data_IF_353710680568
#
_entry.id   IF_353710680568
#
_cell.length_a   1.000
_cell.length_b   1.000
_cell.length_c   1.000
_cell.angle_alpha   90.00
_cell.angle_beta   90.00
_cell.angle_gamma   90.00
#
_symmetry.space_group_name_H-M   'P 1'
#
loop_
_entity.id
_entity.type
_entity.pdbx_description
1 polymer ?
#
# COMPACT_ATOMS: atom_id res chain seq x y z
N UNK A 1 0.81 6.62 -12.49
CA UNK A 1 -0.76 6.59 -12.87
C UNK A 1 -1.02 5.94 -13.76
N UNK A 2 -0.53 6.01 -15.10
CA UNK A 2 -0.80 5.37 -16.43
C UNK A 2 -1.24 3.88 -16.08
N UNK A 3 -0.30 3.05 -15.20
CA UNK A 3 -0.15 1.51 -14.91
C UNK A 3 -1.52 1.67 -13.55
N UNK A 4 -2.39 2.30 -13.44
CA UNK A 4 -3.39 1.87 -12.58
C UNK A 4 -3.09 2.40 -11.40
N UNK A 5 -2.62 2.45 -10.72
CA UNK A 5 -2.42 3.11 -9.32
C UNK A 5 -3.29 3.73 -8.79
N UNK A 6 -3.63 3.69 -7.24
CA UNK A 6 -5.02 4.16 -6.58
C UNK A 6 -4.39 5.60 -6.05
N UNK A 7 -5.10 6.57 -6.27
CA UNK A 7 -4.67 7.28 -5.15
C UNK A 7 -5.80 7.65 -4.05
N UNK A 8 -5.94 7.18 -2.95
CA UNK A 8 -6.84 7.04 -1.82
C UNK A 8 -6.12 7.61 -0.52
N UNK A 9 -5.37 8.96 -0.19
CA UNK A 9 -4.79 9.27 0.58
C UNK A 9 -6.11 9.71 1.05
N UNK A 10 -6.29 9.25 2.74
CA UNK A 10 -7.00 10.44 3.39
C UNK A 10 -6.39 11.40 3.73
N UNK A 11 -6.58 12.69 4.13
CA UNK A 11 -6.24 13.82 4.91
C UNK A 11 -5.62 13.25 6.02
N UNK A 12 -4.21 13.53 6.39
CA UNK A 12 -3.82 13.11 8.00
C UNK A 12 -4.16 14.10 8.79
N UNK A 13 -4.54 13.51 10.05
CA UNK A 13 -4.58 14.94 10.70
C UNK A 13 -3.71 14.79 11.76
N UNK A 14 -3.12 16.03 12.16
CA UNK A 14 -2.40 16.23 13.73
C UNK A 14 -2.92 17.37 14.60
N UNK A 15 -2.86 16.61 15.63
CA UNK A 15 -3.10 17.59 16.73
C UNK A 15 -1.46 18.02 17.52
N UNK A 16 -2.35 19.63 17.31
CA UNK A 16 -1.45 20.67 18.03
C UNK A 16 -1.53 20.50 19.78
N UNK A 17 -0.29 19.94 20.09
CA UNK A 17 -0.15 20.13 21.90
C UNK A 17 0.56 21.66 22.07
N UNK A 18 -0.36 21.74 23.27
CA UNK A 18 0.67 22.71 24.31
C UNK A 18 1.64 22.16 24.59
N UNK A 19 3.14 23.17 24.58
CA UNK A 19 3.88 22.96 25.23
C UNK A 19 4.64 22.34 26.23
N UNK A 20 3.56 22.73 27.34
CA UNK A 20 4.30 22.57 28.79
C UNK A 20 3.08 21.65 29.29
N UNK A 21 2.02 22.21 28.90
CA UNK A 21 0.69 20.54 29.85
C UNK A 21 0.62 19.73 28.83
N UNK A 22 0.69 19.49 27.50
CA UNK A 22 0.65 18.53 26.64
C UNK A 22 -0.71 18.58 26.15
N UNK A 23 -0.98 19.31 26.48
CA UNK A 23 -3.05 19.72 26.62
C UNK A 23 -3.29 20.10 24.90
N UNK A 24 -4.24 19.53 24.23
CA UNK A 24 -4.53 19.51 22.52
C UNK A 24 -5.04 21.12 22.70
N UNK A 25 -4.57 21.89 21.57
CA UNK A 25 -4.82 23.02 21.37
C UNK A 25 -5.52 23.02 20.00
N UNK A 26 -5.24 22.35 19.17
CA UNK A 26 -6.33 22.75 18.11
C UNK A 26 -5.35 21.13 16.96
N UNK A 27 -6.32 20.97 15.89
CA UNK A 27 -6.02 19.70 15.14
C UNK A 27 -6.34 20.45 13.19
N UNK A 28 -5.38 20.33 13.05
CA UNK A 28 -4.45 21.08 11.80
C UNK A 28 -4.54 19.53 10.77
N UNK A 29 -5.21 19.66 9.62
CA UNK A 29 -4.63 18.22 8.06
C UNK A 29 -3.11 18.89 7.82
N UNK A 30 -2.88 17.60 7.88
CA UNK A 30 -1.30 17.45 6.96
C UNK A 30 -1.58 18.64 5.70
N UNK A 31 -0.74 19.20 5.15
CA UNK A 31 -0.62 19.68 3.90
C UNK A 31 0.23 18.64 2.95
N UNK A 32 -0.32 18.17 1.75
CA UNK A 32 0.84 16.94 1.10
C UNK A 32 1.46 18.74 0.32
N UNK A 33 2.78 18.55 0.14
CA UNK A 33 3.90 19.15 -0.63
C UNK A 33 4.31 18.53 -1.55
N UNK A 34 5.03 18.72 -2.77
CA UNK A 34 5.39 18.29 -3.70
C UNK A 34 6.73 17.78 -3.66
N UNK A 35 7.31 17.96 -2.09
CA UNK A 35 8.98 16.91 -1.86
C UNK A 35 8.20 15.86 -1.21
N UNK A 36 6.88 15.91 -0.78
CA UNK A 36 6.91 14.32 -0.44
C UNK A 36 6.32 13.50 -1.29
N UNK A 37 5.68 13.86 -2.49
CA UNK A 37 5.31 12.94 -3.37
C UNK A 37 6.88 12.62 -4.32
N UNK A 38 7.85 13.29 -3.89
CA UNK A 38 9.04 13.23 -4.58
C UNK A 38 9.64 12.24 -3.56
N UNK A 39 9.77 11.98 -2.73
CA UNK A 39 9.98 10.66 -1.63
C UNK A 39 9.75 9.95 -1.65
N UNK A 40 8.14 9.69 -1.62
CA UNK A 40 7.26 8.66 -1.62
C UNK A 40 7.59 7.87 -3.03
N UNK A 41 7.79 8.54 -4.69
CA UNK A 41 7.65 7.79 -5.32
C UNK A 41 9.13 7.02 -5.67
N UNK A 42 10.80 7.86 -4.71
CA UNK A 42 11.43 7.16 -5.20
C UNK A 42 11.79 6.07 -3.68
N UNK A 43 10.74 5.87 -3.01
CA UNK A 43 10.55 4.92 -2.23
C UNK A 43 9.99 3.57 -2.41
N UNK A 44 9.16 3.60 -3.48
CA UNK A 44 8.23 3.29 -4.07
C UNK A 44 9.20 2.49 -5.24
N UNK A 45 9.94 3.30 -6.13
CA UNK A 45 10.67 2.97 -6.66
C UNK A 45 11.67 1.58 -6.12
N UNK A 46 12.41 2.14 -5.24
CA UNK A 46 13.28 1.65 -4.42
C UNK A 46 12.98 0.01 -3.62
N UNK A 47 11.60 0.42 -2.82
CA UNK A 47 10.89 -1.13 -2.36
C UNK A 47 10.44 -2.00 -3.86
N UNK A 48 10.12 -1.48 -4.80
CA UNK A 48 10.08 -2.71 -6.07
C UNK A 48 11.23 -2.95 -6.50
N UNK A 49 12.26 -2.55 -7.03
CA UNK A 49 13.62 -2.77 -7.21
C UNK A 49 14.12 -4.02 -6.45
N UNK A 50 13.96 -3.72 -5.19
CA UNK A 50 14.33 -5.00 -4.20
C UNK A 50 13.65 -5.81 -4.06
N UNK A 51 12.66 -5.53 -3.86
CA UNK A 51 11.32 -7.00 -4.07
C UNK A 51 11.77 -7.63 -5.35
N UNK A 52 12.08 -6.97 -6.45
CA UNK A 52 12.89 -8.71 -7.50
C UNK A 52 13.68 -9.04 -7.14
N UNK A 53 14.48 -8.01 -6.82
CA UNK A 53 16.12 -8.73 -6.56
C UNK A 53 16.04 -9.66 -4.99
N UNK A 54 15.43 -9.27 -4.44
CA UNK A 54 15.13 -10.57 -3.27
C UNK A 54 14.29 -11.59 -3.64
N UNK A 55 13.58 -11.63 -4.33
CA UNK A 55 13.03 -12.95 -5.38
C UNK A 55 13.64 -13.50 -6.22
N UNK A 56 14.07 -13.13 -6.89
CA UNK A 56 15.34 -13.48 -8.03
C UNK A 56 15.99 -14.30 -7.45
N UNK A 57 16.92 -13.64 -6.32
CA UNK A 57 17.64 -14.57 -5.04
C UNK A 57 17.12 -15.83 -4.02
N UNK A 58 15.91 -15.50 -3.53
CA UNK A 58 15.15 -16.24 -2.83
C UNK A 58 13.83 -16.72 -3.40
N UNK A 59 13.65 -17.41 -4.57
CA UNK A 59 12.09 -17.29 -5.33
C UNK A 59 10.84 -18.29 -4.09
N UNK A 60 11.29 -19.21 -3.00
CA UNK A 60 10.85 -19.43 -2.38
C UNK A 60 10.12 -19.20 -0.75
N UNK A 61 10.94 -18.00 -0.42
CA UNK A 61 11.42 -17.98 0.82
C UNK A 61 11.62 -15.81 0.90
N UNK A 62 11.57 -15.30 -0.42
CA UNK A 62 11.32 -13.97 -0.26
C UNK A 62 10.12 -12.99 0.67
N UNK A 63 10.55 -12.05 1.41
CA UNK A 63 9.70 -11.22 2.20
C UNK A 63 8.85 -10.47 1.41
N UNK A 64 7.84 -10.39 0.93
CA UNK A 64 7.04 -9.61 0.08
C UNK A 64 5.77 -9.07 0.82
N UNK A 65 5.09 -7.89 -0.35
CA UNK A 65 4.01 -7.21 0.88
C UNK A 65 2.93 -7.12 -0.59
N UNK A 66 1.53 -7.60 -0.47
CA UNK A 66 0.61 -7.90 -1.61
C UNK A 66 -0.67 -6.86 -0.93
N UNK A 67 -1.18 -7.03 -2.16
CA UNK A 67 -2.89 -6.10 -1.30
C UNK A 67 -3.57 -6.73 -2.76
N UNK A 68 -4.52 -7.81 -2.78
CA UNK A 68 -5.31 -8.73 -3.17
C UNK A 68 -6.21 -7.33 -4.20
N UNK A 69 -6.94 -7.70 -5.12
CA UNK A 69 -7.87 -7.03 -5.65
C UNK A 69 -9.38 -7.52 -5.13
N UNK A 70 -9.68 -6.17 -4.45
CA UNK A 70 -11.22 -6.32 -3.64
C UNK A 70 -12.22 -6.94 -4.21
N UNK A 71 -12.83 -7.76 -3.33
CA UNK A 71 -14.55 -8.11 -4.14
C UNK A 71 -15.19 -7.28 -4.43
N UNK A 72 -16.02 -7.37 -5.88
CA UNK A 72 -16.47 -6.15 -6.04
C UNK A 72 -18.19 -5.93 -5.30
N UNK A 73 -18.56 -6.97 -4.94
CA UNK A 73 -19.58 -6.54 -3.46
C UNK A 73 -18.73 -5.61 -2.58
N UNK A 74 -17.52 -5.47 -1.87
CA UNK A 74 -17.04 -4.47 -1.06
C UNK A 74 -17.45 -2.97 -1.66
N UNK A 75 -17.84 -2.58 -3.29
CA UNK A 75 -17.91 -1.46 -3.36
C UNK A 75 -19.58 -1.42 -4.12
N UNK A 76 -20.66 -2.98 -3.54
CA UNK A 76 -22.15 -2.36 -4.37
C UNK A 76 -22.86 -1.04 -4.01
N UNK A 77 -22.80 -1.32 -2.53
CA UNK A 77 -23.06 0.28 -1.78
C UNK A 77 -22.55 1.21 -1.86
N UNK A 78 -21.56 1.75 -1.85
CA UNK A 78 -20.76 2.91 -2.35
C UNK A 78 -21.58 3.18 -4.28
N UNK A 79 -21.36 1.97 -4.79
CA UNK A 79 -21.37 2.41 -5.98
C UNK A 79 -23.25 2.55 -6.63
N UNK A 80 -23.96 2.14 -5.75
CA UNK A 80 -25.34 2.23 -6.02
C UNK A 80 -25.86 3.78 -5.07
N UNK A 81 -25.29 3.92 -4.08
CA UNK A 81 -25.35 4.87 -3.66
C UNK A 81 -25.06 6.64 -4.20
N UNK A 82 -23.81 6.61 -5.13
CA UNK A 82 -22.90 7.43 -6.39
C UNK A 82 -24.41 7.62 -7.22
N UNK A 83 -24.81 6.20 -7.91
CA UNK A 83 -25.55 6.64 -8.52
C UNK A 83 -27.17 6.76 -8.45
N UNK A 84 -27.78 6.79 -7.73
CA UNK A 84 -28.62 7.17 -6.71
C UNK A 84 -28.83 8.26 -6.70
N UNK A 85 -27.77 8.88 -6.06
CA UNK A 85 -27.81 10.16 -4.97
C UNK A 85 -27.41 11.56 -6.36
N UNK A 86 -26.17 10.66 -7.11
CA UNK A 86 -25.61 11.54 -7.77
C UNK A 86 -25.18 11.44 -9.44
N UNK A 87 -26.00 10.37 -10.24
CA UNK A 87 -25.74 9.92 -11.34
C UNK A 87 -24.38 9.60 -11.56
N UNK A 88 -23.65 9.26 -10.50
CA UNK A 88 -21.97 9.15 -11.09
C UNK A 88 -21.83 7.78 -10.77
N UNK A 89 -21.16 6.77 -12.00
CA UNK A 89 -20.83 5.58 -11.78
C UNK A 89 -19.79 5.66 -11.24
N UNK A 90 -19.16 4.34 -10.23
CA UNK A 90 -17.99 3.56 -10.12
C UNK A 90 -17.63 2.34 -10.77
N UNK A 91 -16.47 2.33 -11.74
CA UNK A 91 -15.95 1.19 -12.64
C UNK A 91 -14.95 0.59 -11.37
N UNK A 92 -15.03 -0.85 -10.90
CA UNK A 92 -14.46 -1.93 -10.12
C UNK A 92 -13.79 -2.31 -10.89
N UNK A 93 -13.95 -3.14 -12.47
CA UNK A 93 -12.81 -4.01 -13.01
C UNK A 93 -11.83 -4.46 -12.75
N UNK A 94 -10.38 -2.90 -12.84
CA UNK A 94 -9.52 -3.18 -12.40
C UNK A 94 -9.28 -1.48 -11.93
N UNK A 95 -8.44 -2.29 -11.48
CA UNK A 95 -7.14 -0.87 -10.17
C UNK A 95 -7.12 0.72 -11.33
N UNK A 96 -7.13 0.44 -12.37
CA UNK A 96 -7.23 1.35 -13.89
C UNK A 96 -8.22 2.17 -13.71
N UNK A 97 -9.53 1.15 -14.04
CA UNK A 97 -10.95 1.70 -14.01
C UNK A 97 -11.37 2.29 -12.80
N UNK A 98 -11.11 1.47 -11.72
CA UNK A 98 -11.54 2.47 -10.38
C UNK A 98 -10.97 3.84 -10.38
N UNK A 99 -9.57 3.77 -10.66
CA UNK A 99 -9.00 5.12 -10.12
C UNK A 99 -9.18 6.46 -11.42
N UNK A 100 -9.44 5.75 -12.25
CA UNK A 100 -10.38 6.57 -13.44
C UNK A 100 -11.89 6.85 -13.22
N UNK A 101 -12.50 6.03 -12.87
CA UNK A 101 -13.81 6.51 -12.19
C UNK A 101 -13.90 7.44 -11.03
N UNK A 102 -13.06 7.43 -9.94
CA UNK A 102 -12.97 8.03 -8.66
C UNK A 102 -12.33 9.41 -9.37
N UNK A 103 -11.32 9.48 -10.41
CA UNK A 103 -11.29 10.73 -11.09
C UNK A 103 -12.61 12.16 -11.40
N UNK A 104 -13.26 10.82 -11.81
CA UNK A 104 -14.70 11.49 -12.40
C UNK A 104 -15.75 12.21 -11.25
N UNK A 105 -15.58 11.37 -10.18
CA UNK A 105 -16.53 11.67 -9.17
C UNK A 105 -16.28 12.62 -8.48
N UNK A 106 -16.85 14.07 -9.41
CA UNK A 106 -16.68 15.75 -8.53
C UNK A 106 -17.78 15.74 -8.57
N UNK A 107 -18.66 17.06 -7.60
CA UNK A 107 -19.42 17.65 -7.28
C UNK A 107 -18.89 19.64 -7.41
N UNK A 108 -19.37 20.04 -8.64
CA UNK A 108 -18.80 21.65 -8.89
C UNK A 108 -19.13 22.22 -7.27
N UNK A 109 -20.10 21.98 -6.74
CA UNK A 109 -20.86 22.54 -5.65
C UNK A 109 -19.93 22.57 -4.22
N UNK A 110 -19.07 20.98 -4.62
CA UNK A 110 -18.92 20.69 -3.07
C UNK A 110 -17.48 19.74 -3.46
N UNK A 111 -16.63 20.90 -3.40
CA UNK A 111 -15.12 20.57 -3.60
C UNK A 111 -14.69 19.20 -2.71
N UNK A 112 -15.40 19.31 -1.83
CA UNK A 112 -14.93 18.15 -0.78
C UNK A 112 -15.26 16.78 -1.17
N UNK A 113 -16.16 16.71 -2.24
CA UNK A 113 -16.58 15.48 -2.63
C UNK A 113 -16.10 14.68 -3.17
N UNK A 114 -15.24 14.57 -4.04
CA UNK A 114 -14.03 14.08 -4.43
C UNK A 114 -13.51 12.66 -3.48
N UNK A 115 -12.66 14.19 -2.32
CA UNK A 115 -11.68 13.44 -1.32
C UNK A 115 -12.86 12.53 -0.09
N UNK A 116 -14.25 12.77 0.18
CA UNK A 116 -15.16 12.00 0.75
C UNK A 116 -15.61 10.43 0.07
N UNK A 117 -15.64 10.33 -1.59
CA UNK A 117 -15.81 9.43 -1.84
C UNK A 117 -14.82 8.38 -2.22
N UNK A 118 -13.17 8.74 -1.94
CA UNK A 118 -12.01 8.32 -2.17
C UNK A 118 -11.54 7.58 -0.92
N UNK A 119 -11.97 8.65 0.54
CA UNK A 119 -12.39 8.06 1.68
C UNK A 119 -13.12 6.81 1.92
N UNK A 120 -14.28 6.61 1.29
CA UNK A 120 -14.86 5.83 1.14
C UNK A 120 -15.06 4.43 0.38
N UNK A 121 -14.17 4.53 -0.86
CA UNK A 121 -13.33 3.84 -1.18
C UNK A 121 -12.35 3.13 -1.32
N UNK A 122 -12.21 3.96 0.07
CA UNK A 122 -10.06 2.97 0.73
C UNK A 122 -10.86 2.18 1.75
N UNK A 123 -11.91 2.19 2.47
CA UNK A 123 -12.56 1.19 3.38
C UNK A 123 -13.44 0.06 2.93
N UNK A 124 -13.69 0.29 1.39
CA UNK A 124 -13.91 -1.05 0.12
C UNK A 124 -13.25 -1.82 -0.03
N UNK A 125 -11.52 -1.15 -0.19
CA UNK A 125 -10.17 -1.78 -0.01
C UNK A 125 -10.11 -3.08 0.67
N UNK A 126 -8.98 -4.21 0.52
CA UNK A 126 -8.84 -5.30 1.17
C UNK A 126 -7.64 -4.82 2.26
N UNK A 127 -7.25 -4.81 2.98
CA UNK A 127 -5.76 -5.32 3.85
C UNK A 127 -5.11 -5.87 3.16
N UNK A 128 -3.89 -4.87 2.85
CA UNK A 128 -2.01 -5.94 2.16
C UNK A 128 -1.61 -6.27 3.29
N UNK A 129 -1.05 -7.11 3.37
CA UNK A 129 -0.71 -7.82 3.94
C UNK A 129 0.79 -8.60 3.27
N UNK A 130 2.01 -8.60 4.44
CA UNK A 130 3.14 -9.49 3.90
C UNK A 130 3.00 -10.98 4.25
N UNK A 131 3.51 -11.44 2.91
CA UNK A 131 3.25 -12.49 2.79
C UNK A 131 5.00 -13.10 2.74
N UNK A 132 5.56 -14.37 2.60
CA UNK A 132 6.58 -15.56 2.22
C UNK A 132 5.99 -15.82 0.94
N UNK A 133 7.21 -15.74 -0.15
CA UNK A 133 6.99 -15.96 -2.12
C UNK A 133 6.72 -16.97 -1.82
N UNK A 134 7.10 -18.03 -1.00
CA UNK A 134 6.44 -19.88 -1.29
C UNK A 134 5.52 -20.04 -1.30
N UNK A 135 4.05 -19.23 -0.40
CA UNK A 135 3.08 -19.52 0.16
C UNK A 135 1.83 -19.28 -0.93
N UNK A 136 2.60 -18.11 -1.71
CA UNK A 136 1.90 -18.02 -2.99
C UNK A 136 1.90 -17.95 -5.05
N UNK A 137 1.25 -18.00 -5.70
CA UNK A 137 1.84 -18.29 -7.15
C UNK A 137 2.08 -16.77 -7.40
N UNK A 138 3.25 -16.57 -8.75
CA UNK A 138 3.32 -15.20 -8.94
C UNK A 138 2.77 -14.41 -9.29
N UNK A 139 1.07 -14.48 -9.88
CA UNK A 139 0.19 -13.65 -10.23
C UNK A 139 -0.57 -12.91 -8.56
N UNK A 140 -0.44 -14.03 -7.79
CA UNK A 140 -1.01 -13.39 -6.57
C UNK A 140 -0.57 -12.27 -5.73
N UNK A 141 1.36 -11.87 -6.42
CA UNK A 141 1.84 -11.30 -5.35
C UNK A 141 1.48 -9.84 -6.03
N UNK A 142 0.68 -9.60 -6.95
CA UNK A 142 -0.13 -8.53 -7.21
C UNK A 142 -0.05 -7.21 -6.05
N UNK A 143 0.09 -5.63 -5.95
CA UNK A 143 -0.36 -5.02 -5.15
C UNK A 143 -1.38 -4.25 -5.94
N UNK A 144 -2.47 -4.12 -5.69
CA UNK A 144 -3.69 -3.94 -6.55
C UNK A 144 -3.56 -1.93 -6.30
N UNK A 145 -3.42 -2.10 -5.44
CA UNK A 145 -3.37 -0.22 -5.25
C UNK A 145 -2.40 0.52 -5.53
N UNK A 146 -1.25 0.07 -5.93
CA UNK A 146 0.11 0.19 -6.03
C UNK A 146 0.11 -0.03 -7.87
N UNK A 147 -0.72 -0.98 -8.52
CA UNK A 147 -0.80 -1.54 -9.36
C UNK A 147 0.96 -1.66 -10.04
N UNK A 148 1.43 -2.82 -8.61
CA UNK A 148 2.74 -3.45 -9.13
C UNK A 148 3.01 -4.52 -9.12
N UNK A 149 3.36 -5.33 -9.93
CA UNK A 149 3.12 -7.10 -9.92
C UNK A 149 4.08 -7.25 -8.57
N UNK A 150 5.23 -6.89 -8.23
CA UNK A 150 5.82 -7.26 -7.22
C UNK A 150 6.40 -6.01 -6.20
N UNK A 151 6.33 -6.37 -4.91
CA UNK A 151 6.02 -5.26 -4.30
C UNK A 151 6.70 -6.38 -2.56
N UNK A 152 7.53 -4.89 -1.66
CA UNK A 152 7.94 -5.24 -0.58
C UNK A 152 8.29 -3.91 0.55
N UNK A 153 8.72 -3.82 1.40
CA UNK A 153 9.27 -2.57 2.15
C UNK A 153 10.04 -3.16 2.80
N UNK A 154 11.01 -1.75 2.44
CA UNK A 154 13.01 -1.94 2.76
C UNK A 154 13.08 -0.96 3.19
N UNK A 155 12.10 0.28 2.92
CA UNK A 155 13.02 1.74 3.12
C UNK A 155 13.21 2.67 4.42
N UNK A 156 12.62 1.69 5.53
CA UNK A 156 12.17 1.97 6.83
C UNK A 156 12.35 0.89 8.32
N UNK A 157 13.81 0.44 8.12
CA UNK A 157 14.30 -0.82 8.90
C UNK A 157 13.66 -0.50 10.26
N UNK A 158 14.07 0.94 10.59
CA UNK A 158 14.17 1.10 11.48
C UNK A 158 12.80 1.07 12.72
N UNK A 159 11.76 1.13 11.44
CA UNK A 159 10.50 0.77 12.45
C UNK A 159 9.47 0.46 12.15
N UNK A 160 10.35 -1.13 11.23
CA UNK A 160 9.48 -1.81 10.41
C UNK A 160 10.38 -3.06 10.85
N UNK A 161 9.89 -4.71 10.61
CA UNK A 161 10.72 -5.33 11.09
C UNK A 161 11.09 -6.35 9.78
N UNK A 162 9.84 -6.07 8.78
CA UNK A 162 9.77 -6.56 7.42
C UNK A 162 10.67 -6.07 6.50
N UNK A 163 10.90 -4.85 6.69
CA UNK A 163 12.37 -4.03 5.94
C UNK A 163 13.82 -4.70 6.70
N UNK A 164 13.55 -5.17 7.72
CA UNK A 164 14.96 -5.83 8.49
C UNK A 164 15.04 -7.12 7.91
N UNK A 165 14.08 -7.73 7.29
CA UNK A 165 14.07 -9.26 7.11
C UNK A 165 14.38 -8.75 5.38
N UNK A 166 14.17 -8.12 4.57
CA UNK A 166 14.23 -7.48 2.90
C UNK A 166 15.82 -7.24 2.97
N UNK A 167 16.71 -6.58 3.95
CA UNK A 167 17.61 -5.75 4.14
C UNK A 167 18.42 -6.84 4.58
N UNK A 168 18.65 -8.17 5.40
CA UNK A 168 19.18 -9.10 5.45
C UNK A 168 18.97 -10.26 3.72
N UNK A 169 17.81 -10.01 3.06
CA UNK A 169 17.63 -11.02 2.14
C UNK A 169 18.64 -10.14 1.03
N UNK A 170 18.47 -8.71 0.91
CA UNK A 170 18.91 -8.11 -0.01
C UNK A 170 20.65 -8.07 0.41
N UNK A 171 21.31 -7.87 1.40
CA UNK A 171 22.74 -8.84 1.58
C UNK A 171 23.27 -9.53 1.33
N UNK A 172 22.18 -10.48 1.35
CA UNK A 172 22.77 -11.90 0.99
C UNK A 172 22.58 -12.21 -0.19
N UNK A 173 21.54 -11.62 -1.41
CA UNK A 173 21.48 -11.74 -2.56
C UNK A 173 22.54 -10.63 -3.55
N UNK A 174 23.15 -10.06 -2.87
CA UNK A 174 24.54 -9.37 -3.26
C UNK A 174 25.67 -9.97 -3.12
N UNK A 175 25.81 -10.94 -2.24
CA UNK A 175 26.97 -11.47 -1.69
C UNK A 175 27.41 -10.83 -1.02
N UNK A 176 27.25 -9.56 -0.01
CA UNK A 176 27.47 -8.88 0.96
C UNK A 176 27.73 -9.87 2.32
N UNK A 177 26.71 -10.43 2.72
CA UNK A 177 26.95 -11.18 3.94
C UNK A 177 26.35 -12.71 3.59
N UNK A 178 27.07 -13.80 4.14
CA UNK A 178 26.54 -15.26 3.98
C UNK A 178 25.31 -15.39 4.30
N UNK A 179 24.15 -16.15 3.55
CA UNK A 179 22.84 -16.63 3.70
C UNK A 179 22.62 -17.27 4.77
N UNK A 180 22.12 -16.07 6.20
CA UNK A 180 21.93 -16.72 7.24
C UNK A 180 20.72 -18.26 7.63
N UNK A 181 20.78 -19.25 7.55
CA UNK A 181 19.64 -20.47 7.53
C UNK A 181 18.34 -19.58 7.80
N UNK A 182 18.08 -19.11 9.13
CA UNK A 182 16.62 -18.48 8.84
C UNK A 182 16.05 -17.42 7.83
N UNK A 183 16.71 -17.39 7.04
CA UNK A 183 16.25 -16.31 5.65
C UNK A 183 15.77 -17.45 4.34
N UNK A 184 16.08 -18.49 4.85
CA UNK A 184 16.03 -19.76 3.49
C UNK A 184 14.64 -21.02 4.68
N UNK A 185 14.49 -20.54 5.99
CA UNK A 185 13.34 -21.34 6.47
C UNK A 185 12.13 -20.71 6.02
N UNK A 186 11.29 -21.76 5.04
CA UNK A 186 9.99 -20.85 4.91
C UNK A 186 8.88 -21.13 5.92
N UNK A 187 8.79 -21.91 6.98
CA UNK A 187 7.57 -22.18 8.00
C UNK A 187 8.19 -20.66 8.90
N UNK A 188 9.85 -20.58 9.16
CA UNK A 188 9.98 -19.39 10.07
C UNK A 188 9.45 -18.07 9.30
N UNK A 189 9.69 -18.07 8.26
CA UNK A 189 8.99 -17.01 7.35
C UNK A 189 7.50 -16.17 7.11
N UNK A 190 7.21 -17.49 7.41
CA UNK A 190 5.32 -17.62 7.45
C UNK A 190 4.90 -17.32 8.55
N UNK A 191 6.09 -17.71 9.58
CA UNK A 191 5.51 -16.79 11.03
C UNK A 191 5.51 -15.77 11.76
N UNK A 192 7.01 -15.15 10.88
CA UNK A 192 7.22 -13.78 11.06
C UNK A 192 6.02 -12.85 10.20
N UNK A 193 6.05 -13.57 9.06
CA UNK A 193 4.31 -12.78 8.13
C UNK A 193 3.38 -12.65 9.07
N UNK A 194 2.60 -13.62 9.92
CA UNK A 194 1.67 -13.77 10.66
C UNK A 194 1.80 -12.97 11.65
N UNK A 195 2.67 -13.30 12.49
CA UNK A 195 3.25 -11.99 13.59
C UNK A 195 3.24 -10.48 13.12
N UNK A 196 3.67 -10.21 12.02
CA UNK A 196 3.90 -8.56 11.63
C UNK A 196 2.70 -7.91 11.12
N UNK A 197 1.80 -9.01 10.04
CA UNK A 197 0.51 -8.78 9.55
C UNK A 197 -0.72 -8.11 11.04
#
# INVERSE_FOLDING_TARGET
>A
MDAGALSLSSPEVKVQMESETSDPIDVKTKELLDTMSLVEEFMLFANVSVAAKIYEAFPQTAILRRHGAPPKTNFDELANQLKVKKGLELRVDSSKALADSLDTCVDPENPFFNTLVRIMATRCMMSAEYFCSGTQTYDEFRHYGLASEIYTHFTSPIRRYADLQAHRQLAAAIGYEAVHPAVRSRGRLEAVCKNIN
#
